data_IF_766893528041
#
_entry.id   IF_766893528041
#
_cell.length_a   1.000
_cell.length_b   1.000
_cell.length_c   1.000
_cell.angle_alpha   90.00
_cell.angle_beta   90.00
_cell.angle_gamma   90.00
#
_symmetry.space_group_name_H-M   'P 1'
#
loop_
_entity.id
_entity.type
_entity.pdbx_description
1 polymer ?
#
# COMPACT_ATOMS: atom_id res chain seq x y z
N UNK A 1 -29.01 0.62 31.24
CA UNK A 1 -29.71 0.93 29.57
C UNK A 1 -28.72 0.18 28.66
N UNK A 2 -28.93 -0.39 27.78
CA UNK A 2 -27.67 -1.43 26.53
C UNK A 2 -27.09 -0.11 25.95
N UNK A 3 -25.92 -0.14 26.19
CA UNK A 3 -25.06 1.23 25.60
C UNK A 3 -25.09 0.69 23.68
N UNK A 4 -24.82 2.22 23.36
CA UNK A 4 -24.30 1.89 22.29
C UNK A 4 -22.60 0.65 21.83
N UNK A 5 -22.44 1.14 20.38
CA UNK A 5 -21.33 0.28 19.89
C UNK A 5 -20.30 0.70 18.70
N UNK A 6 -19.20 0.11 18.55
CA UNK A 6 -18.94 0.53 17.07
C UNK A 6 -18.14 -1.27 16.43
N UNK A 7 -18.61 -1.40 15.13
CA UNK A 7 -18.14 -2.13 14.48
C UNK A 7 -17.01 -1.83 13.05
N UNK A 8 -15.55 -2.28 13.54
CA UNK A 8 -14.60 -2.15 12.87
C UNK A 8 -14.49 -2.88 11.54
N UNK A 9 -14.65 -2.90 10.41
CA UNK A 9 -14.57 -4.00 9.06
C UNK A 9 -12.94 -3.90 8.98
N UNK A 10 -12.01 -5.19 8.83
CA UNK A 10 -10.59 -4.44 8.63
C UNK A 10 -10.89 -4.86 6.68
N UNK A 11 -10.83 -3.62 5.70
CA UNK A 11 -10.96 -4.30 4.54
C UNK A 11 -9.63 -3.97 4.07
N UNK A 12 -9.19 -3.41 2.92
CA UNK A 12 -8.23 -3.50 2.20
C UNK A 12 -7.58 -2.96 1.07
N UNK A 13 -6.92 -1.55 0.83
CA UNK A 13 -6.72 -1.08 -0.24
C UNK A 13 -6.87 -2.16 -1.48
N UNK A 14 -7.08 -3.13 -1.55
CA UNK A 14 -7.16 -3.82 -2.53
C UNK A 14 -8.74 -4.00 -2.66
N UNK A 15 -9.70 -3.13 -2.48
CA UNK A 15 -11.11 -3.28 -2.34
C UNK A 15 -11.38 -1.77 -3.56
N UNK A 16 -9.92 -1.21 -3.92
CA UNK A 16 -10.08 -0.05 -4.59
C UNK A 16 -8.52 0.02 -5.96
N UNK A 17 -7.79 -0.74 -5.60
CA UNK A 17 -6.72 -1.21 -6.18
C UNK A 17 -6.47 -2.23 -6.29
N UNK A 18 -6.07 -3.58 -7.74
CA UNK A 18 -5.76 -4.65 -8.11
C UNK A 18 -4.83 -5.23 -8.54
N UNK A 19 -4.34 -6.45 -8.53
CA UNK A 19 -3.59 -7.21 -9.22
C UNK A 19 -3.77 -8.17 -9.94
N UNK A 20 -3.01 -8.12 -11.14
CA UNK A 20 -3.13 -9.85 -11.87
C UNK A 20 -3.78 -11.07 -10.36
N UNK A 21 -5.09 -11.97 -10.86
CA UNK A 21 -5.10 -13.23 -9.64
C UNK A 21 -5.51 -12.74 -8.53
N UNK A 22 -5.79 -11.73 -8.33
CA UNK A 22 -6.26 -11.31 -6.89
C UNK A 22 -7.89 -10.77 -6.93
N UNK A 23 -8.34 -11.58 -7.51
CA UNK A 23 -10.63 -11.28 -8.20
C UNK A 23 -11.12 -11.56 -6.99
N UNK A 24 -10.66 -12.77 -6.42
CA UNK A 24 -11.36 -13.33 -4.98
C UNK A 24 -11.21 -12.24 -3.58
N UNK A 25 -9.84 -12.00 -3.73
CA UNK A 25 -9.62 -11.17 -2.18
C UNK A 25 -10.00 -9.64 -2.46
N UNK A 26 -10.26 -8.88 -3.95
CA UNK A 26 -10.19 -7.78 -3.98
C UNK A 26 -12.05 -7.64 -3.73
N UNK A 27 -13.03 -8.75 -4.72
CA UNK A 27 -14.08 -8.66 -4.55
C UNK A 27 -14.80 -8.79 -2.96
N UNK A 28 -13.94 -9.87 -1.84
CA UNK A 28 -14.28 -10.16 -0.82
C UNK A 28 -14.23 -8.60 -0.01
N UNK A 29 -13.07 -7.75 -0.51
CA UNK A 29 -13.03 -6.52 0.42
C UNK A 29 -13.58 -5.66 0.01
N UNK A 30 -14.05 -5.66 -1.81
CA UNK A 30 -15.25 -4.86 -1.89
C UNK A 30 -16.33 -4.49 -1.15
N UNK A 31 -16.81 -5.90 -1.13
CA UNK A 31 -17.85 -6.47 -0.27
C UNK A 31 -17.73 -5.93 1.34
N UNK A 32 -17.11 -6.08 1.71
CA UNK A 32 -16.66 -5.01 3.01
C UNK A 32 -17.26 -3.80 2.93
N UNK A 33 -16.63 -3.42 2.12
CA UNK A 33 -16.68 -1.75 1.83
C UNK A 33 -18.64 -1.35 1.89
N UNK A 34 -18.93 -2.21 1.01
CA UNK A 34 -20.11 -2.45 1.06
C UNK A 34 -21.33 -2.22 2.25
N UNK A 35 -21.23 -3.85 2.45
CA UNK A 35 -21.27 -4.51 3.84
C UNK A 35 -21.36 -2.98 5.29
N UNK A 36 -20.42 -2.71 4.73
CA UNK A 36 -20.14 -1.25 5.85
C UNK A 36 -21.09 -0.29 5.92
N UNK A 37 -21.30 0.60 4.92
CA UNK A 37 -22.03 1.09 4.70
C UNK A 37 -24.03 0.84 5.00
N UNK A 38 -24.00 -0.27 4.71
CA UNK A 38 -25.13 -0.94 4.85
C UNK A 38 -25.68 -1.29 6.01
N UNK A 39 -25.17 -1.59 6.89
CA UNK A 39 -24.70 -1.98 8.38
C UNK A 39 -24.78 -0.24 9.09
N UNK A 40 -24.07 0.72 8.56
CA UNK A 40 -24.34 1.80 9.67
C UNK A 40 -25.61 2.24 9.24
N UNK A 41 -26.54 2.14 7.77
CA UNK A 41 -27.77 2.54 8.11
C UNK A 41 -28.78 1.85 8.86
N UNK A 42 -28.36 0.31 8.72
CA UNK A 42 -29.42 -0.36 9.49
C UNK A 42 -29.28 -0.76 11.10
N UNK A 43 -27.76 -0.12 11.87
CA UNK A 43 -27.87 -0.46 12.98
C UNK A 43 -27.73 0.99 13.55
N UNK A 44 -27.70 2.50 12.85
CA UNK A 44 -27.86 3.38 13.29
C UNK A 44 -29.26 3.19 14.63
N UNK A 45 -30.78 2.60 14.69
CA UNK A 45 -31.24 2.88 15.99
C UNK A 45 -30.81 2.06 16.92
N UNK A 46 -29.72 1.39 16.72
CA UNK A 46 -29.07 0.57 17.81
C UNK A 46 -28.00 1.62 18.55
N UNK A 47 -27.50 2.55 17.92
CA UNK A 47 -26.22 3.73 18.63
C UNK A 47 -25.12 2.67 18.18
N UNK A 48 -24.94 2.36 17.07
CA UNK A 48 -23.82 1.16 16.59
C UNK A 48 -23.39 2.13 15.02
N UNK A 49 -21.92 2.63 15.46
CA UNK A 49 -21.71 2.92 14.09
C UNK A 49 -20.88 1.75 13.75
N UNK A 50 -20.87 1.84 12.15
CA UNK A 50 -19.93 0.67 11.74
C UNK A 50 -19.28 1.38 10.76
N UNK A 51 -17.37 0.99 10.85
CA UNK A 51 -16.81 1.81 9.64
C UNK A 51 -15.71 0.43 9.19
N UNK A 52 -15.18 0.92 8.18
CA UNK A 52 -14.00 0.21 7.55
C UNK A 52 -12.70 1.02 7.68
N UNK A 53 -11.51 0.11 7.66
CA UNK A 53 -10.41 0.38 7.80
C UNK A 53 -9.61 -0.28 6.60
N UNK A 54 -8.92 0.64 5.37
CA UNK A 54 -8.23 -0.22 4.56
C UNK A 54 -7.01 0.04 4.45
N UNK A 55 -6.23 -0.87 5.04
CA UNK A 55 -4.87 -0.79 5.51
C UNK A 55 -4.48 -0.77 3.88
N UNK A 56 -3.11 -0.66 3.76
CA UNK A 56 -2.27 -0.83 2.67
C UNK A 56 -1.02 -2.24 2.67
N UNK A 57 0.48 -1.53 2.12
CA UNK A 57 1.48 -2.38 2.48
C UNK A 57 1.68 -2.36 4.10
N UNK A 58 0.77 -3.18 4.96
CA UNK A 58 1.65 -3.60 6.34
C UNK A 58 2.80 -4.65 6.19
N UNK A 59 3.67 -4.53 6.69
CA UNK A 59 4.51 -5.58 7.01
C UNK A 59 4.10 -5.94 8.57
N UNK A 60 3.70 -7.30 8.79
CA UNK A 60 3.31 -8.48 9.55
C UNK A 60 4.25 -9.62 9.71
N UNK A 61 5.69 -9.54 9.48
CA UNK A 61 6.11 -10.43 9.25
C UNK A 61 6.56 -11.14 11.04
N UNK A 62 6.78 -10.13 12.06
CA UNK A 62 7.14 -10.61 13.50
C UNK A 62 5.87 -11.30 14.12
N UNK A 63 4.65 -11.34 13.47
CA UNK A 63 3.60 -11.53 13.72
C UNK A 63 3.20 -12.64 13.78
N UNK A 64 3.63 -13.45 12.08
CA UNK A 64 3.59 -14.76 11.43
C UNK A 64 3.75 -15.74 12.50
N UNK A 65 3.64 -16.69 12.03
CA UNK A 65 4.10 -18.49 12.92
C UNK A 65 4.37 -19.33 11.73
N UNK A 66 5.71 -19.52 11.42
CA UNK A 66 7.15 -19.15 12.93
C UNK A 66 7.24 -17.56 12.69
N UNK A 67 7.73 -16.59 13.68
CA UNK A 67 7.92 -14.95 12.95
C UNK A 67 8.86 -15.20 12.40
N UNK A 68 9.12 -14.35 10.93
CA UNK A 68 10.07 -14.03 9.97
C UNK A 68 10.38 -12.30 10.38
N UNK A 69 11.52 -12.25 10.21
CA UNK A 69 12.37 -10.97 10.05
C UNK A 69 11.62 -10.55 8.42
N UNK A 70 11.25 -8.91 8.82
CA UNK A 70 10.46 -8.20 7.39
C UNK A 70 12.30 -8.30 6.11
N UNK A 71 11.68 -8.65 5.21
CA UNK A 71 12.74 -8.57 4.00
C UNK A 71 12.29 -7.23 2.94
N UNK A 72 12.47 -6.11 3.86
CA UNK A 72 11.90 -4.82 2.85
C UNK A 72 13.08 -4.22 2.64
N UNK A 73 13.25 -3.76 1.17
CA UNK A 73 13.83 -3.35 0.37
C UNK A 73 13.66 -1.98 0.75
N UNK A 74 14.50 -0.70 0.60
CA UNK A 74 14.31 1.06 0.10
C UNK A 74 13.48 1.34 -0.72
N UNK A 75 13.32 0.45 -1.84
CA UNK A 75 12.03 0.26 -3.17
C UNK A 75 10.98 0.67 -1.69
N UNK A 76 10.86 -0.79 -1.84
CA UNK A 76 9.30 -0.81 -0.40
C UNK A 76 9.33 0.17 0.09
N UNK A 77 9.99 1.15 0.98
CA UNK A 77 9.68 2.08 1.33
C UNK A 77 9.26 3.34 0.88
N UNK A 78 10.25 3.54 -0.14
CA UNK A 78 9.68 4.48 -1.39
C UNK A 78 8.42 4.51 -1.70
N UNK A 79 7.41 3.49 -2.11
CA UNK A 79 6.65 3.40 -2.65
C UNK A 79 5.48 4.51 -1.80
N UNK A 80 5.66 4.48 -0.66
CA UNK A 80 4.93 5.47 0.55
C UNK A 80 5.27 6.86 0.60
N UNK A 81 4.17 8.12 0.27
CA UNK A 81 4.74 8.99 0.67
C UNK A 81 5.00 9.45 2.34
N UNK A 82 4.81 8.79 3.49
CA UNK A 82 5.11 8.48 4.50
C UNK A 82 6.49 7.86 4.50
N UNK A 83 7.30 7.65 3.69
CA UNK A 83 8.68 7.42 3.54
C UNK A 83 9.30 5.53 4.07
N UNK A 84 7.74 4.91 4.60
CA UNK A 84 7.97 3.99 5.22
C UNK A 84 6.55 2.73 4.78
N UNK A 85 6.78 1.53 4.85
CA UNK A 85 6.31 0.58 4.78
C UNK A 85 5.70 0.60 5.90
N UNK A 86 4.17 0.31 6.43
CA UNK A 86 3.05 0.39 7.54
C UNK A 86 3.99 -0.68 8.57
N UNK A 87 3.25 -0.59 9.71
CA UNK A 87 3.28 -1.64 11.03
C UNK A 87 2.18 -1.63 11.77
N UNK A 88 2.07 -2.65 11.89
CA UNK A 88 0.45 -3.12 12.75
C UNK A 88 0.07 -1.80 13.62
N UNK A 89 1.02 -0.86 14.56
CA UNK A 89 0.64 -0.08 15.12
C UNK A 89 0.14 1.07 14.41
N UNK A 90 0.45 0.81 13.31
CA UNK A 90 -0.34 1.99 12.68
C UNK A 90 -1.88 2.11 12.87
N UNK A 91 -2.08 0.90 12.18
CA UNK A 91 -3.65 0.41 11.64
C UNK A 91 -4.01 0.20 13.17
N UNK A 92 -3.44 -0.23 14.32
CA UNK A 92 -3.62 -0.08 15.90
C UNK A 92 -4.16 1.31 16.15
N UNK A 93 -3.61 2.25 16.17
CA UNK A 93 -3.97 3.50 16.45
C UNK A 93 -5.33 4.03 15.97
N UNK A 94 -5.13 3.66 14.59
CA UNK A 94 -6.35 4.34 13.82
C UNK A 94 -7.70 3.68 14.41
N UNK A 95 -7.71 2.12 14.05
CA UNK A 95 -8.98 0.97 15.39
C UNK A 95 -9.19 1.93 16.40
N UNK A 96 -8.27 2.11 17.81
CA UNK A 96 -7.91 2.62 18.66
C UNK A 96 -9.07 4.08 19.25
N UNK A 97 -8.55 4.55 18.13
CA UNK A 97 -9.34 6.11 17.71
C UNK A 97 -10.80 5.77 17.40
N UNK A 98 -11.00 5.15 16.28
CA UNK A 98 -12.43 4.94 15.89
C UNK A 98 -13.73 3.97 17.03
N UNK A 99 -12.55 2.86 17.74
CA UNK A 99 -13.00 2.48 18.80
C UNK A 99 -13.90 3.60 20.19
N UNK A 100 -13.41 4.74 19.87
CA UNK A 100 -13.54 6.04 21.20
C UNK A 100 -14.42 6.55 21.08
N UNK A 101 -15.02 7.16 22.25
CA UNK A 101 -16.16 8.56 22.29
C UNK A 101 -15.99 9.50 21.21
N UNK A 102 -14.97 9.86 21.22
CA UNK A 102 -14.37 10.74 20.27
C UNK A 102 -14.83 10.62 18.84
N UNK A 103 -14.62 9.40 18.03
CA UNK A 103 -15.11 8.92 16.86
C UNK A 103 -17.06 9.07 16.76
N UNK A 104 -16.94 9.67 17.70
CA UNK A 104 -18.67 9.97 17.70
C UNK A 104 -19.48 9.70 16.77
N UNK A 105 -18.92 10.99 15.38
CA UNK A 105 -19.78 11.14 14.66
C UNK A 105 -19.29 10.57 13.25
N UNK A 106 -18.53 9.73 13.47
CA UNK A 106 -18.31 8.64 12.11
C UNK A 106 -18.97 7.23 12.40
N UNK A 107 -19.65 7.19 11.14
CA UNK A 107 -19.68 6.18 10.50
C UNK A 107 -20.13 5.63 9.30
N UNK A 108 -20.16 4.53 8.45
CA UNK A 108 -20.61 4.30 6.84
C UNK A 108 -18.90 4.81 6.04
N UNK A 109 -18.46 4.98 6.54
CA UNK A 109 -17.27 5.48 5.83
C UNK A 109 -16.08 4.36 5.77
N UNK A 110 -15.15 4.20 4.46
CA UNK A 110 -13.78 3.53 4.51
C UNK A 110 -12.64 4.52 4.93
N UNK A 111 -11.94 4.48 5.59
CA UNK A 111 -10.76 4.68 5.88
C UNK A 111 -9.31 4.41 5.67
N UNK A 112 -8.81 4.84 3.68
CA UNK A 112 -7.70 4.23 3.70
C UNK A 112 -6.54 4.87 4.65
N UNK A 113 -5.80 3.49 4.73
CA UNK A 113 -4.48 3.76 5.87
C UNK A 113 -3.35 3.27 5.03
N UNK A 114 -2.59 3.30 4.36
CA UNK A 114 -1.50 3.04 3.21
C UNK A 114 -0.41 3.67 3.15
N UNK A 115 0.13 4.88 3.85
CA UNK A 115 0.84 5.94 4.25
C UNK A 115 1.41 6.81 2.44
N UNK A 116 0.20 6.85 2.02
CA UNK A 116 -0.25 7.36 0.88
C UNK A 116 0.40 6.65 -0.28
N UNK A 117 0.22 5.38 -0.36
CA UNK A 117 0.44 4.67 -1.51
C UNK A 117 -0.47 4.67 -2.61
N UNK A 118 -1.70 4.85 -2.06
CA UNK A 118 -2.51 4.84 -3.40
C UNK A 118 -3.02 6.14 -3.91
N UNK A 119 -2.45 6.82 -3.46
CA UNK A 119 -3.06 8.09 -4.24
C UNK A 119 -1.91 8.59 -4.81
N UNK A 120 -0.47 8.31 -5.23
CA UNK A 120 0.58 8.27 -5.95
C UNK A 120 0.48 7.56 -7.17
N UNK A 121 0.68 8.45 -8.24
CA UNK A 121 0.65 8.19 -9.48
C UNK A 121 1.93 8.03 -9.92
N UNK A 122 2.14 6.58 -10.34
CA UNK A 122 3.58 6.10 -10.92
C UNK A 122 3.32 6.39 -12.79
N UNK A 123 3.94 6.89 -13.03
CA UNK A 123 4.26 6.98 -14.83
C UNK A 123 5.23 5.96 -15.25
N UNK A 124 5.12 5.10 -16.22
CA UNK A 124 6.45 4.37 -16.86
C UNK A 124 6.70 5.52 -18.16
N UNK A 125 7.66 5.62 -17.69
CA UNK A 125 8.73 7.22 -18.66
C UNK A 125 10.09 6.37 -18.24
N UNK A 126 10.73 6.71 -19.11
CA UNK A 126 12.22 6.74 -18.84
C UNK A 126 13.03 7.41 -17.74
N UNK A 127 12.63 7.88 -17.26
CA UNK A 127 13.15 8.45 -15.99
C UNK A 127 12.88 7.37 -14.55
N UNK A 128 12.15 6.61 -15.12
CA UNK A 128 12.06 5.26 -13.86
C UNK A 128 13.37 4.53 -13.82
N UNK A 129 13.53 4.09 -15.13
CA UNK A 129 15.10 3.86 -15.25
C UNK A 129 16.25 4.74 -14.62
N UNK A 130 16.26 5.68 -14.84
CA UNK A 130 17.33 6.56 -13.91
C UNK A 130 16.88 6.59 -12.70
N UNK A 131 15.54 6.53 -11.82
CA UNK A 131 14.99 6.62 -10.78
C UNK A 131 15.51 4.95 -10.24
N UNK A 132 15.28 3.84 -10.80
CA UNK A 132 15.77 2.79 -10.26
C UNK A 132 17.23 2.79 -10.01
N UNK A 133 17.81 2.82 -11.21
CA UNK A 133 19.07 3.05 -10.86
C UNK A 133 19.84 3.50 -10.01
N UNK A 134 19.30 4.85 -9.49
CA UNK A 134 19.89 5.50 -8.46
C UNK A 134 19.74 5.38 -7.15
N UNK A 135 18.62 4.78 -7.00
CA UNK A 135 17.92 4.11 -5.68
C UNK A 135 18.62 2.84 -5.46
N UNK A 136 18.97 2.39 -6.56
CA UNK A 136 19.85 0.92 -6.01
C UNK A 136 20.88 0.75 -5.89
N UNK A 137 21.85 1.90 -6.56
CA UNK A 137 23.13 2.17 -6.85
C UNK A 137 23.68 2.91 -5.83
N UNK A 138 22.66 4.02 -5.10
CA UNK A 138 23.20 5.28 -4.44
C UNK A 138 24.13 6.82 -5.73
N UNK A 139 23.95 6.00 -7.24
CA UNK A 139 25.39 6.56 -8.03
C UNK A 139 23.75 7.13 -9.36
N UNK A 140 23.94 8.54 -8.68
CA UNK A 140 22.99 9.26 -9.69
C UNK A 140 23.34 9.51 -11.24
N UNK A 141 24.85 9.43 -11.75
CA UNK A 141 25.20 9.97 -12.57
C UNK A 141 25.69 8.18 -13.60
N UNK A 142 25.54 7.42 -12.72
CA UNK A 142 25.39 6.05 -13.56
C UNK A 142 23.82 5.97 -14.28
N UNK A 143 23.08 6.38 -13.30
CA UNK A 143 21.84 6.36 -13.33
C UNK A 143 21.15 7.11 -14.66
N UNK A 144 21.65 8.47 -15.16
CA UNK A 144 21.74 9.48 -16.31
C UNK A 144 22.57 8.84 -17.56
N UNK A 145 23.24 8.19 -17.24
CA UNK A 145 24.08 8.01 -18.26
C UNK A 145 23.70 6.31 -18.77
N UNK A 146 23.23 5.26 -18.03
CA UNK A 146 22.09 4.61 -18.22
C UNK A 146 20.40 4.76 -18.68
N UNK A 147 19.98 5.48 -18.54
CA UNK A 147 18.64 6.42 -18.81
C UNK A 147 19.22 6.76 -20.78
N UNK A 148 20.64 7.86 -20.46
CA UNK A 148 20.68 8.17 -22.00
C UNK A 148 21.35 7.01 -22.84
N UNK A 149 22.14 6.14 -22.67
CA UNK A 149 22.04 5.03 -23.41
C UNK A 149 21.48 3.76 -23.88
N UNK A 150 20.14 3.99 -23.01
CA UNK A 150 18.59 3.12 -23.37
C UNK A 150 17.70 3.55 -24.01
N UNK A 151 17.79 4.89 -23.74
CA UNK A 151 16.61 6.16 -24.66
C UNK A 151 17.47 7.08 -26.16
N UNK A 152 18.51 7.09 -26.11
CA UNK A 152 19.39 8.08 -26.58
C UNK A 152 20.16 6.93 -28.17
N UNK A 153 20.35 5.85 -27.85
CA UNK A 153 21.46 4.78 -28.96
C UNK A 153 20.83 3.31 -29.56
N UNK A 154 21.59 3.32 -29.97
CA UNK A 154 21.27 1.31 -30.69
C UNK A 154 21.44 0.46 -29.65
N UNK A 155 20.08 0.07 -29.47
CA UNK A 155 20.12 -0.97 -28.03
C UNK A 155 21.18 -2.15 -28.29
N UNK A 156 21.14 -2.75 -29.35
CA UNK A 156 22.27 -3.78 -29.58
C UNK A 156 23.85 -3.19 -29.16
N UNK A 157 24.15 -2.37 -29.46
CA UNK A 157 25.75 -1.74 -28.70
C UNK A 157 25.55 -1.92 -27.35
N UNK A 158 24.59 -1.11 -26.62
CA UNK A 158 24.69 -0.74 -25.37
C UNK A 158 24.68 -2.45 -24.81
N UNK A 159 24.11 -3.27 -25.35
CA UNK A 159 23.77 -4.75 -25.39
C UNK A 159 25.21 -5.36 -24.90
N UNK A 160 25.59 -5.48 -26.33
CA UNK A 160 27.03 -5.69 -26.38
C UNK A 160 28.05 -5.51 -25.48
N UNK A 161 27.83 -3.92 -24.83
CA UNK A 161 29.14 -3.49 -23.92
C UNK A 161 28.80 -3.75 -22.59
N UNK A 162 27.81 -4.17 -21.85
CA UNK A 162 27.08 -4.98 -20.94
C UNK A 162 27.38 -6.47 -20.90
N UNK A 163 27.28 -7.36 -22.02
CA UNK A 163 27.40 -8.43 -22.04
C UNK A 163 29.25 -8.44 -21.89
N UNK A 164 30.19 -7.84 -22.92
CA UNK A 164 31.54 -7.74 -22.00
C UNK A 164 31.89 -7.50 -21.03
N UNK A 165 31.38 -6.35 -20.48
CA UNK A 165 31.46 -5.94 -18.51
C UNK A 165 31.04 -7.30 -18.07
N UNK A 166 30.06 -8.15 -17.90
CA UNK A 166 29.57 -8.72 -17.50
C UNK A 166 30.42 -10.42 -18.01
N UNK A 167 31.17 -10.39 -18.55
CA UNK A 167 32.07 -12.15 -19.17
C UNK A 167 31.01 -12.68 -19.46
N UNK A 168 30.03 -11.99 -20.47
CA UNK A 168 28.53 -12.73 -20.63
C UNK A 168 28.25 -12.40 -22.29
#
# INVERSE_FOLDING_TARGET
ERGGGVIVNIASTRALQSEPNTEPYSASKGGLLALTHALAVSLAPHRIRVVAVSPGWIDTSEWQIPPRKPLLTRLDHEQHPAGRVGKPEDVAALVAFLASEEAGFITGVNFVIDGGMTIKMLYLDDSVIESAVALLTGDRELATLLRKALTGGDLGRVKEAFKAALGT
#
